data_IF_658211526161
#
_entry.id   IF_658211526161
#
_cell.length_a   1.000
_cell.length_b   1.000
_cell.length_c   1.000
_cell.angle_alpha   90.00
_cell.angle_beta   90.00
_cell.angle_gamma   90.00
#
_symmetry.space_group_name_H-M   'P 1'
#
loop_
_entity.id
_entity.type
_entity.pdbx_description
1 polymer ?
#
# COMPACT_ATOMS: atom_id res chain seq x y z
N UNK A 1 20.11 33.20 4.77
CA UNK A 1 20.24 31.88 5.23
C UNK A 1 19.22 31.08 5.51
N UNK A 2 18.28 30.65 4.35
CA UNK A 2 17.28 29.82 4.57
C UNK A 2 17.57 28.06 5.63
N UNK A 3 17.28 28.25 6.46
CA UNK A 3 17.30 26.13 7.01
C UNK A 3 17.04 25.92 5.78
N UNK A 4 18.08 25.10 5.79
CA UNK A 4 17.84 23.96 4.40
C UNK A 4 17.18 23.29 5.75
N UNK A 5 15.66 22.65 4.64
CA UNK A 5 15.09 21.53 5.40
C UNK A 5 15.88 20.23 4.98
N UNK A 6 16.12 19.71 6.44
CA UNK A 6 16.94 18.46 6.10
C UNK A 6 16.07 17.09 5.88
N UNK A 7 14.81 17.64 5.70
CA UNK A 7 13.56 16.54 5.82
C UNK A 7 12.47 17.23 4.58
N UNK A 8 13.46 17.21 3.57
CA UNK A 8 12.70 17.40 2.18
C UNK A 8 11.95 16.18 1.47
N UNK A 9 11.07 15.90 1.16
CA UNK A 9 10.47 14.46 1.17
C UNK A 9 11.24 13.87 -0.27
N UNK A 10 11.12 14.99 -1.61
CA UNK A 10 11.78 15.13 -2.72
C UNK A 10 13.16 14.79 -2.29
N UNK A 11 13.94 15.31 -1.53
CA UNK A 11 15.73 15.01 -2.01
C UNK A 11 15.34 13.47 -1.05
N UNK A 12 14.80 13.41 0.04
CA UNK A 12 14.94 11.98 0.67
C UNK A 12 14.33 10.69 -0.50
N UNK A 13 13.54 11.08 -1.04
CA UNK A 13 13.07 10.06 -2.25
C UNK A 13 14.16 9.76 -3.17
N UNK A 14 14.89 11.09 -3.59
CA UNK A 14 15.67 11.05 -4.96
C UNK A 14 17.13 10.37 -4.72
N UNK A 15 17.42 10.68 -2.92
CA UNK A 15 18.20 9.68 -2.60
C UNK A 15 18.58 8.67 -2.43
N UNK A 16 17.01 7.79 -2.21
CA UNK A 16 16.46 6.56 -1.66
C UNK A 16 16.65 5.82 -3.48
N UNK A 17 15.93 6.49 -4.42
CA UNK A 17 16.25 6.07 -5.84
C UNK A 17 18.00 5.70 -6.75
N UNK A 18 18.46 7.29 -6.31
CA UNK A 18 20.32 6.86 -6.71
C UNK A 18 20.72 5.58 -5.77
N UNK A 19 20.54 5.48 -4.73
CA UNK A 19 21.65 4.43 -3.98
C UNK A 19 20.48 3.27 -4.21
N UNK A 20 19.58 3.04 -5.29
CA UNK A 20 18.33 2.00 -4.86
C UNK A 20 18.69 0.79 -4.88
N UNK A 21 20.09 -0.10 -5.89
CA UNK A 21 20.75 -1.52 -5.37
C UNK A 21 21.33 -1.46 -4.26
N UNK A 22 21.88 -0.26 -3.24
CA UNK A 22 22.24 -0.62 -2.04
C UNK A 22 21.42 -0.97 -1.15
N UNK A 23 20.66 -0.32 -0.97
CA UNK A 23 19.22 -0.46 -0.59
C UNK A 23 18.76 -1.64 -0.48
N UNK A 24 18.54 -2.09 -1.69
CA UNK A 24 18.18 -3.79 -2.24
C UNK A 24 18.41 -4.52 -1.19
N UNK A 25 19.97 -4.87 -1.87
CA UNK A 25 20.84 -5.21 -0.79
C UNK A 25 20.92 -5.21 0.67
N UNK A 26 20.58 -4.40 1.20
CA UNK A 26 20.95 -4.20 2.47
C UNK A 26 19.12 -4.74 3.62
N UNK A 27 17.97 -3.89 2.36
CA UNK A 27 16.54 -4.84 2.84
C UNK A 27 16.94 -6.26 2.80
N UNK A 28 17.34 -6.96 1.87
CA UNK A 28 17.23 -8.65 1.66
C UNK A 28 18.00 -8.96 3.31
N UNK A 29 19.13 -8.73 3.57
CA UNK A 29 19.93 -8.68 4.82
C UNK A 29 19.38 -8.45 5.89
N UNK A 30 18.95 -7.39 5.93
CA UNK A 30 17.79 -6.58 7.35
C UNK A 30 16.96 -7.27 7.71
N UNK A 31 16.18 -7.55 6.45
CA UNK A 31 14.82 -8.58 6.86
C UNK A 31 14.99 -9.70 7.38
N UNK A 32 15.96 -10.44 6.13
CA UNK A 32 16.38 -11.80 6.67
C UNK A 32 16.70 -12.30 8.30
N UNK A 33 17.69 -11.07 8.51
CA UNK A 33 18.42 -10.79 9.71
C UNK A 33 17.13 -11.20 11.10
N UNK A 34 16.33 -10.31 10.67
CA UNK A 34 14.92 -10.35 11.78
C UNK A 34 13.87 -11.45 11.84
N UNK A 35 14.36 -12.70 10.54
CA UNK A 35 13.73 -13.67 10.33
C UNK A 35 12.29 -13.27 9.46
N UNK A 36 12.13 -11.86 8.71
CA UNK A 36 11.61 -12.20 7.77
C UNK A 36 11.83 -13.48 6.34
N UNK A 37 10.75 -14.14 5.50
CA UNK A 37 11.38 -14.41 4.98
C UNK A 37 11.58 -13.69 3.51
N UNK A 38 12.20 -12.93 3.15
CA UNK A 38 12.34 -12.27 1.84
C UNK A 38 12.32 -12.71 0.35
N UNK A 39 11.08 -12.58 -0.85
CA UNK A 39 11.21 -13.01 -2.03
C UNK A 39 11.11 -12.11 -2.74
N UNK A 40 12.07 -11.74 -3.82
CA UNK A 40 11.90 -10.84 -4.59
C UNK A 40 11.66 -11.70 -5.96
N UNK A 41 10.64 -11.04 -6.56
CA UNK A 41 9.29 -10.95 -8.18
C UNK A 41 10.00 -9.96 -9.20
N UNK A 42 10.20 -10.49 -10.21
CA UNK A 42 10.47 -9.53 -10.92
C UNK A 42 9.89 -9.17 -11.86
N UNK A 43 8.16 -9.46 -11.51
CA UNK A 43 7.00 -9.34 -12.14
C UNK A 43 6.12 -9.67 -11.24
N UNK A 44 4.56 -9.22 -11.82
CA UNK A 44 3.19 -9.53 -11.47
C UNK A 44 3.10 -11.13 -11.40
N UNK A 45 3.36 -12.12 -12.45
CA UNK A 45 3.53 -13.93 -12.51
C UNK A 45 4.29 -14.41 -11.65
N UNK A 46 5.62 -13.27 -11.39
CA UNK A 46 6.41 -14.12 -10.09
C UNK A 46 5.91 -13.64 -8.81
N UNK A 47 5.34 -12.68 -8.93
CA UNK A 47 5.00 -12.24 -7.42
C UNK A 47 3.45 -13.54 -6.89
N UNK A 48 2.26 -13.29 -7.75
CA UNK A 48 1.35 -14.58 -8.36
C UNK A 48 1.99 -15.78 -8.00
N UNK A 49 2.94 -16.27 -8.73
CA UNK A 49 3.42 -17.78 -8.35
C UNK A 49 3.97 -18.11 -6.64
N UNK A 50 4.69 -17.17 -6.20
CA UNK A 50 5.20 -17.00 -5.08
C UNK A 50 3.99 -17.46 -3.87
N UNK A 51 2.96 -16.40 -4.23
CA UNK A 51 1.51 -15.75 -3.66
C UNK A 51 0.90 -16.96 -3.35
N UNK A 52 0.58 -18.14 -4.09
CA UNK A 52 0.14 -19.24 -4.89
C UNK A 52 0.61 -20.04 -4.05
N UNK A 53 1.76 -20.10 -3.69
CA UNK A 53 3.10 -21.65 -3.11
C UNK A 53 2.75 -21.52 -2.12
N UNK A 54 2.45 -20.04 -1.42
CA UNK A 54 2.66 -20.22 0.18
C UNK A 54 1.19 -20.19 0.47
N UNK A 55 0.33 -19.44 -0.14
CA UNK A 55 -0.92 -19.29 0.41
C UNK A 55 -1.85 -20.84 0.15
N UNK A 56 -1.53 -21.56 -1.36
CA UNK A 56 -2.27 -22.88 -1.53
C UNK A 56 -3.59 -22.12 -1.89
N UNK A 57 -4.60 -23.52 -2.61
CA UNK A 57 -5.83 -23.33 -2.97
C UNK A 57 -6.85 -23.02 -2.65
N UNK A 58 -6.87 -23.72 -0.89
CA UNK A 58 -8.08 -23.75 0.53
C UNK A 58 -7.53 -22.71 1.76
N UNK A 59 -6.77 -22.05 1.81
CA UNK A 59 -6.70 -21.15 2.59
C UNK A 59 -6.98 -19.87 2.58
N UNK A 60 -7.88 -19.84 3.75
CA UNK A 60 -8.85 -18.40 3.96
C UNK A 60 -7.42 -17.23 4.28
N UNK A 61 -8.06 -16.05 3.46
CA UNK A 61 -6.64 -14.92 3.58
C UNK A 61 -7.53 -13.83 4.01
N UNK A 62 -7.25 -12.73 4.54
CA UNK A 62 -7.54 -10.89 4.70
C UNK A 62 -6.31 -10.93 3.69
N UNK A 63 -7.14 -9.40 3.25
CA UNK A 63 -6.22 -8.60 2.54
C UNK A 63 -6.77 -6.71 3.32
N UNK A 64 -5.75 -6.16 3.01
CA UNK A 64 -5.95 -4.70 3.27
C UNK A 64 -5.56 -4.66 2.07
N UNK A 65 -6.13 -2.74 1.55
CA UNK A 65 -6.18 -2.38 0.45
C UNK A 65 -4.10 -1.29 0.11
N UNK A 66 -3.91 -2.16 -1.19
CA UNK A 66 -2.49 -1.23 -1.61
C UNK A 66 -2.27 -1.08 -3.14
N UNK A 67 -1.60 -0.29 -3.67
CA UNK A 67 -0.96 0.49 -5.11
C UNK A 67 -0.99 -1.20 -5.85
N UNK A 68 0.08 -2.13 -4.67
CA UNK A 68 0.59 -3.29 -4.83
C UNK A 68 -0.26 -4.44 -5.07
N UNK A 69 -0.82 -4.36 -4.42
CA UNK A 69 -2.02 -5.66 -4.22
C UNK A 69 -2.87 -5.46 -5.43
N UNK A 70 -3.38 -4.23 -5.78
CA UNK A 70 -4.14 -3.88 -6.89
C UNK A 70 -3.53 -4.32 -8.71
N UNK A 71 -2.23 -3.75 -8.05
CA UNK A 71 -0.84 -4.23 -9.87
C UNK A 71 -0.66 -5.54 -9.81
N UNK A 72 -0.61 -6.41 -9.26
CA UNK A 72 -0.28 -7.62 -9.09
C UNK A 72 -2.10 -8.34 -9.41
N UNK A 73 -3.11 -7.55 -9.23
CA UNK A 73 -4.60 -8.01 -8.86
C UNK A 73 -4.49 -9.21 -7.95
N UNK A 74 -4.60 -9.26 -6.71
CA UNK A 74 -4.43 -10.13 -5.07
C UNK A 74 -5.68 -11.11 -5.44
N UNK A 75 -7.03 -10.61 -5.92
CA UNK A 75 -8.43 -11.60 -6.20
C UNK A 75 -8.36 -12.40 -7.21
N UNK A 76 -7.60 -12.33 -8.20
CA UNK A 76 -7.33 -13.26 -8.72
C UNK A 76 -6.40 -14.17 -8.49
N UNK A 77 -5.21 -13.88 -7.91
CA UNK A 77 -4.48 -14.94 -7.14
C UNK A 77 -4.79 -15.47 -5.99
N UNK A 78 -5.34 -14.91 -5.04
CA UNK A 78 -6.10 -15.70 -4.01
C UNK A 78 -7.49 -15.58 -3.77
N UNK A 79 -8.31 -16.13 -4.49
CA UNK A 79 -10.02 -15.92 -5.14
C UNK A 79 -10.59 -15.73 -3.68
N UNK A 80 -10.24 -16.81 -2.35
CA UNK A 80 -10.58 -16.50 -1.34
C UNK A 80 -10.09 -15.31 -0.48
N UNK A 81 -9.70 -14.71 -1.17
CA UNK A 81 -9.62 -13.23 0.14
C UNK A 81 -10.71 -12.42 0.42
N UNK A 82 -10.35 -11.92 1.25
CA UNK A 82 -11.13 -10.84 1.79
C UNK A 82 -10.91 -9.91 1.91
N UNK A 83 -11.66 -8.63 1.65
CA UNK A 83 -11.17 -7.26 1.76
C UNK A 83 -11.44 -6.43 3.03
N UNK A 84 -10.52 -6.28 3.78
CA UNK A 84 -10.83 -5.76 5.31
C UNK A 84 -11.16 -4.38 5.23
N UNK A 85 -10.81 -3.25 4.22
CA UNK A 85 -10.84 -1.57 4.42
C UNK A 85 -12.49 -1.33 4.23
N UNK A 86 -12.99 -0.71 5.02
CA UNK A 86 -14.54 -0.29 4.68
C UNK A 86 -14.69 0.47 3.96
N UNK A 87 -13.89 1.17 3.59
CA UNK A 87 -14.13 2.56 2.54
C UNK A 87 -13.80 1.79 1.09
N UNK A 88 -12.87 0.96 0.90
CA UNK A 88 -12.73 -0.23 -0.54
C UNK A 88 -14.06 -0.71 -0.36
N UNK A 89 -14.75 -1.93 0.89
CA UNK A 89 -15.61 -2.46 0.01
C UNK A 89 -16.80 -1.30 -0.09
N UNK A 90 -16.92 -0.15 0.64
CA UNK A 90 -18.11 0.52 -0.04
C UNK A 90 -17.67 1.22 -1.68
N UNK A 91 -16.68 1.46 -1.69
CA UNK A 91 -16.30 1.70 -2.93
C UNK A 91 -16.67 0.68 -4.13
N UNK A 92 -16.33 -0.54 -4.00
CA UNK A 92 -16.73 -1.87 -4.97
C UNK A 92 -17.67 -1.99 -4.80
N UNK A 93 -18.89 -2.05 -3.35
CA UNK A 93 -20.53 -2.33 -3.67
C UNK A 93 -21.30 -0.80 -4.27
N UNK A 94 -20.44 0.34 -4.39
CA UNK A 94 -21.13 1.20 -5.19
C UNK A 94 -20.67 1.35 -6.42
N UNK A 95 -19.77 0.40 -6.82
CA UNK A 95 -19.37 0.45 -8.43
C UNK A 95 -18.35 1.99 -8.17
N UNK A 96 -17.50 2.36 -7.49
CA UNK A 96 -16.86 3.23 -7.43
C UNK A 96 -15.62 3.11 -7.73
N UNK A 97 -14.70 3.95 -7.85
CA UNK A 97 -13.33 3.34 -8.03
C UNK A 97 -12.38 4.01 -6.89
N UNK A 98 -11.89 2.85 -5.69
CA UNK A 98 -11.14 3.08 -4.82
C UNK A 98 -9.76 3.56 -5.03
N UNK A 99 -8.87 4.32 -5.70
CA UNK A 99 -7.47 4.67 -5.89
C UNK A 99 -6.78 5.14 -5.02
N UNK A 100 -7.00 5.60 -3.00
CA UNK A 100 -6.22 6.02 -2.70
C UNK A 100 -6.53 6.10 -0.95
N UNK A 101 -5.85 5.14 -0.16
CA UNK A 101 -6.66 4.83 1.02
C UNK A 101 -6.10 6.70 2.04
N UNK A 102 -5.44 7.25 1.88
CA UNK A 102 -5.31 9.13 2.57
C UNK A 102 -6.37 9.80 1.59
N UNK A 103 -7.45 9.27 0.58
CA UNK A 103 -8.25 9.98 0.02
C UNK A 103 -10.27 9.67 0.32
N UNK A 104 -10.88 10.03 1.17
CA UNK A 104 -12.25 9.87 0.94
C UNK A 104 -12.84 9.53 -0.35
N UNK A 105 -13.09 8.64 -0.60
CA UNK A 105 -13.40 8.46 -2.07
C UNK A 105 -15.44 8.82 -2.29
N UNK A 106 -15.91 9.00 -1.07
CA UNK A 106 -17.17 9.30 -0.66
C UNK A 106 -18.14 11.18 -0.90
N UNK A 107 -17.18 11.64 -1.19
CA UNK A 107 -17.27 13.56 -1.84
C UNK A 107 -18.61 13.23 -2.84
N UNK A 108 -19.72 13.56 -2.45
CA UNK A 108 -21.26 13.31 -2.72
C UNK A 108 -21.61 11.93 -2.63
N UNK A 109 -21.42 10.60 -1.74
CA UNK A 109 -22.16 9.83 -1.68
C UNK A 109 -23.18 10.26 -0.43
N UNK A 110 -24.69 9.47 -0.40
CA UNK A 110 -25.23 9.34 0.84
C UNK A 110 -25.00 8.45 1.91
N UNK A 111 -25.12 9.04 3.00
CA UNK A 111 -25.12 7.60 3.65
C UNK A 111 -25.78 6.59 4.20
N UNK A 112 -27.00 7.04 3.66
CA UNK A 112 -28.22 5.44 3.17
C UNK A 112 -27.02 5.09 2.39
N UNK A 113 -26.78 5.26 1.00
CA UNK A 113 -26.41 4.00 0.04
C UNK A 113 -25.21 3.88 0.80
N UNK A 114 -24.52 4.11 1.54
CA UNK A 114 -22.96 3.69 2.51
C UNK A 114 -23.96 2.74 3.07
N UNK A 115 -24.52 2.91 4.29
CA UNK A 115 -25.55 2.25 4.83
C UNK A 115 -25.86 0.86 4.12
N UNK A 116 -26.49 1.16 2.82
CA UNK A 116 -26.88 -0.28 2.44
C UNK A 116 -26.34 -1.41 1.97
N UNK A 117 -24.59 -0.69 1.36
CA UNK A 117 -23.53 -1.80 1.02
C UNK A 117 -23.14 -1.97 2.36
N UNK A 118 -23.13 -1.70 3.35
CA UNK A 118 -21.89 -2.23 4.38
C UNK A 118 -23.35 -3.17 5.19
N UNK A 119 -25.11 -3.33 4.94
CA UNK A 119 -25.68 -4.15 5.22
C UNK A 119 -25.72 -5.20 4.59
N UNK A 120 -25.61 -5.08 3.20
CA UNK A 120 -25.56 -6.19 2.41
C UNK A 120 -24.16 -7.01 2.21
N UNK A 121 -22.92 -6.07 2.71
CA UNK A 121 -21.67 -7.18 3.09
C UNK A 121 -21.93 -7.46 4.47
N UNK A 122 -22.85 -7.15 5.34
CA UNK A 122 -22.72 -7.93 6.85
C UNK A 122 -23.11 -9.37 6.94
N UNK A 123 -23.26 -10.73 7.29
CA UNK A 123 -23.38 -11.81 7.28
C UNK A 123 -24.75 -12.28 7.76
N UNK A 124 -25.22 -11.19 8.93
CA UNK A 124 -25.84 -12.00 9.98
C UNK A 124 -26.69 -10.82 10.56
N UNK A 125 -27.79 -11.16 10.31
CA UNK A 125 -28.44 -9.39 10.82
C UNK A 125 -28.88 -9.82 12.89
N UNK A 126 -28.58 -8.75 12.95
CA UNK A 126 -28.28 -8.08 14.51
C UNK A 126 -28.62 -6.77 15.09
N UNK A 127 -29.24 -6.81 16.26
CA UNK A 127 -29.76 -5.56 16.62
C UNK A 127 -28.42 -4.58 17.04
N UNK A 128 -27.38 -5.08 16.76
CA UNK A 128 -26.33 -4.50 16.91
C UNK A 128 -25.83 -3.26 15.90
N UNK A 129 -25.61 -1.92 16.45
CA UNK A 129 -25.27 -0.83 15.15
C UNK A 129 -24.21 -1.43 14.07
N UNK A 130 -24.96 -1.37 12.93
CA UNK A 130 -24.09 -1.81 11.67
C UNK A 130 -22.40 -1.69 11.95
N UNK A 131 -21.69 -0.54 11.90
CA UNK A 131 -20.47 -0.44 11.79
C UNK A 131 -19.67 -1.29 12.97
N UNK A 132 -20.43 -1.42 14.18
CA UNK A 132 -20.00 -2.82 15.24
C UNK A 132 -19.95 -3.75 14.61
N UNK A 133 -21.57 -4.42 14.25
CA UNK A 133 -21.48 -5.94 13.49
C UNK A 133 -20.41 -6.29 12.72
N UNK A 134 -20.10 -4.91 11.52
CA UNK A 134 -19.08 -5.29 10.45
C UNK A 134 -17.74 -5.14 11.10
N UNK A 135 -17.48 -4.63 12.21
CA UNK A 135 -16.03 -4.79 13.02
C UNK A 135 -15.81 -5.85 13.49
N UNK A 136 -16.69 -6.71 14.14
CA UNK A 136 -16.52 -7.53 15.28
C UNK A 136 -16.67 -8.67 13.65
N UNK A 137 -17.58 -8.73 12.62
CA UNK A 137 -17.24 -9.70 11.27
C UNK A 137 -16.03 -10.06 10.97
N UNK A 138 -15.35 -8.23 10.36
CA UNK A 138 -14.16 -8.69 10.19
C UNK A 138 -13.02 -9.16 10.97
N UNK A 139 -13.33 -8.61 12.25
CA UNK A 139 -12.53 -9.73 13.53
C UNK A 139 -12.33 -11.18 13.47
N UNK A 140 -13.75 -11.41 13.85
CA UNK A 140 -14.17 -13.20 13.15
C UNK A 140 -13.20 -13.77 11.94
N UNK A 141 -13.40 -13.35 10.98
CA UNK A 141 -12.66 -13.66 9.83
C UNK A 141 -11.07 -13.72 9.58
N UNK A 142 -10.50 -12.28 10.59
CA UNK A 142 -9.25 -12.45 10.81
C UNK A 142 -8.93 -13.38 11.83
N UNK A 143 -9.72 -14.09 12.83
CA UNK A 143 -9.24 -15.02 13.98
C UNK A 143 -9.31 -16.27 12.87
N UNK A 144 -9.85 -16.25 11.69
CA UNK A 144 -10.25 -17.86 11.10
C UNK A 144 -9.76 -17.94 9.88
N UNK A 145 -8.80 -16.41 9.52
CA UNK A 145 -7.69 -16.59 8.54
C UNK A 145 -6.53 -16.84 8.82
N UNK A 146 -5.68 -17.80 7.88
CA UNK A 146 -4.00 -18.75 7.87
C UNK A 146 -3.44 -17.30 7.63
N UNK A 147 -4.04 -16.17 6.34
CA UNK A 147 -3.06 -15.94 5.51
C UNK A 147 -3.59 -13.84 6.19
N UNK A 148 -2.55 -13.30 6.37
CA UNK A 148 -3.58 -11.67 6.07
C UNK A 148 -2.13 -11.22 5.78
N UNK A 149 -2.51 -10.88 3.96
CA UNK A 149 -2.13 -9.65 3.27
C UNK A 149 -1.84 -8.31 3.14
N UNK A 150 -0.78 -7.13 2.92
CA UNK A 150 -1.16 -6.40 3.88
C UNK A 150 -0.09 -6.10 1.98
N UNK A 151 0.17 -4.10 1.72
CA UNK A 151 1.43 -3.53 1.32
C UNK A 151 1.94 -3.16 2.56
N UNK A 152 2.66 -2.05 2.43
CA UNK A 152 2.97 -1.40 3.22
C UNK A 152 3.50 0.13 2.76
N UNK A 153 3.99 0.99 3.65
CA UNK A 153 4.13 2.29 3.35
C UNK A 153 5.75 2.42 3.13
N UNK A 154 6.46 1.68 4.17
CA UNK A 154 8.12 2.25 3.38
C UNK A 154 8.37 0.76 4.21
N UNK A 155 10.30 0.88 3.80
CA UNK A 155 10.98 -0.35 4.23
C UNK A 155 11.76 0.36 4.96
N UNK A 156 12.32 0.58 6.21
CA UNK A 156 14.00 1.06 6.73
C UNK A 156 14.74 0.21 6.72
N UNK A 157 15.59 0.24 5.72
CA UNK A 157 16.92 -0.74 5.41
C UNK A 157 17.69 -1.25 5.94
N UNK A 158 18.09 -0.36 6.76
CA UNK A 158 19.03 0.08 8.10
C UNK A 158 18.43 -0.79 9.39
N UNK A 159 17.47 -1.44 9.79
CA UNK A 159 16.66 -2.02 10.60
C UNK A 159 16.18 -3.31 10.25
N UNK A 160 15.89 -3.23 8.79
CA UNK A 160 14.54 -4.42 8.32
C UNK A 160 13.66 -4.04 8.66
N UNK A 161 12.84 -2.98 9.20
CA UNK A 161 11.97 -2.41 9.64
C UNK A 161 10.53 -1.97 8.73
N UNK A 162 9.75 -3.00 8.49
CA UNK A 162 8.30 -2.62 7.49
C UNK A 162 7.53 -1.90 8.49
N UNK A 163 6.82 -0.56 7.34
CA UNK A 163 6.36 0.36 8.24
C UNK A 163 4.78 0.52 7.71
N UNK A 164 3.98 0.17 8.09
CA UNK A 164 2.44 0.20 8.01
C UNK A 164 2.01 1.42 8.70
N UNK A 165 1.47 2.80 8.14
CA UNK A 165 0.84 3.61 8.54
C UNK A 165 -0.69 4.20 7.98
N UNK A 166 -1.50 4.12 8.99
CA UNK A 166 -2.76 4.00 8.88
C UNK A 166 -3.94 4.91 10.07
N UNK A 167 -4.83 5.12 9.41
CA UNK A 167 -6.25 5.88 10.09
C UNK A 167 -7.38 4.85 11.04
N UNK A 168 -7.56 3.65 10.44
CA UNK A 168 -8.60 2.69 10.43
C UNK A 168 -8.51 1.95 11.38
N UNK A 169 -7.19 1.11 11.70
CA UNK A 169 -6.46 0.15 12.01
C UNK A 169 -6.84 -1.33 11.51
N UNK A 170 -7.52 -1.36 10.08
CA UNK A 170 -7.49 -2.66 9.53
C UNK A 170 -6.26 -3.37 9.22
N UNK A 171 -5.25 -2.14 8.85
CA UNK A 171 -4.28 -3.12 8.22
C UNK A 171 -3.05 -3.96 9.62
N UNK A 172 -3.88 -3.77 10.95
CA UNK A 172 -2.69 -3.60 12.02
C UNK A 172 -3.44 -4.88 12.54
N UNK A 173 -5.04 -5.05 11.94
CA UNK A 173 -5.59 -6.57 12.11
C UNK A 173 -5.19 -7.58 11.34
N UNK A 174 -5.59 -6.92 10.37
CA UNK A 174 -4.62 -7.81 8.90
C UNK A 174 -3.39 -8.14 9.26
N UNK A 175 -2.22 -7.77 9.86
CA UNK A 175 -0.99 -8.04 9.67
C UNK A 175 -0.84 -8.57 10.87
N UNK A 176 -1.24 -8.46 12.35
CA UNK A 176 -1.10 -9.24 13.44
C UNK A 176 -2.38 -10.55 13.69
N UNK A 177 -3.36 -10.45 13.40
CA UNK A 177 -4.58 -11.70 14.06
C UNK A 177 -3.64 -12.82 13.12
N UNK A 178 -3.65 -12.50 12.24
CA UNK A 178 -3.95 -14.49 10.84
C UNK A 178 -2.42 -14.82 11.60
N UNK A 179 -2.76 -16.14 11.58
CA UNK A 179 -0.75 -16.98 11.85
C UNK A 179 0.24 -16.61 11.19
N UNK A 180 -0.18 -16.12 9.65
CA UNK A 180 1.30 -15.54 8.72
C UNK A 180 0.81 -14.34 8.31
N UNK A 181 1.98 -13.48 8.43
CA UNK A 181 1.74 -12.28 7.09
C UNK A 181 2.35 -12.05 5.97
N UNK A 182 1.87 -11.74 4.86
CA UNK A 182 2.36 -11.49 3.68
C UNK A 182 2.40 -10.22 3.19
N UNK A 183 3.72 -9.21 3.44
CA UNK A 183 3.68 -7.83 2.95
C UNK A 183 4.22 -7.72 1.54
N UNK A 184 3.76 -7.17 0.73
CA UNK A 184 3.93 -6.81 -0.86
C UNK A 184 4.64 -5.56 -0.81
N UNK A 185 6.01 -5.46 -1.15
CA UNK A 185 6.41 -3.71 -1.17
C UNK A 185 7.01 -3.49 -3.17
N UNK A 186 6.38 -2.89 -3.66
CA UNK A 186 7.39 -2.08 -4.83
C UNK A 186 8.78 -1.45 -4.22
N UNK A 187 9.62 -2.04 -5.18
CA UNK A 187 11.08 -1.75 -4.88
C UNK A 187 11.65 -0.25 -4.68
N UNK A 188 10.55 0.85 -4.76
CA UNK A 188 10.33 2.05 -4.57
C UNK A 188 10.56 2.51 -2.95
N UNK A 189 9.46 1.25 -2.66
CA UNK A 189 9.32 1.97 -1.12
C UNK A 189 10.53 1.42 0.02
N UNK A 190 11.68 1.30 -0.68
CA UNK A 190 13.23 1.12 0.25
C UNK A 190 13.62 2.42 0.60
N UNK A 191 13.82 2.60 1.62
CA UNK A 191 14.28 3.96 2.48
C UNK A 191 15.78 3.68 3.74
N UNK A 192 16.56 4.71 3.62
CA UNK A 192 17.89 4.24 3.86
C UNK A 192 17.32 3.97 5.34
N UNK A 193 16.64 5.18 6.21
CA UNK A 193 16.25 5.07 7.65
C UNK A 193 15.18 5.19 7.66
N UNK A 194 14.85 4.92 9.12
CA UNK A 194 13.38 4.93 9.71
C UNK A 194 12.64 6.86 9.86
N UNK A 195 13.87 7.60 10.11
CA UNK A 195 13.27 8.77 9.97
C UNK A 195 13.10 9.24 8.31
N UNK A 196 13.85 8.74 7.40
CA UNK A 196 13.42 9.03 6.28
C UNK A 196 12.26 8.69 5.85
N UNK A 197 11.84 7.50 5.93
CA UNK A 197 10.49 6.70 6.14
C UNK A 197 9.17 7.39 6.21
N UNK A 198 9.49 7.80 7.89
CA UNK A 198 8.41 8.83 8.24
C UNK A 198 8.42 9.98 7.83
N UNK A 199 9.32 10.31 7.36
CA UNK A 199 9.27 12.39 6.38
C UNK A 199 8.61 11.89 5.41
N UNK A 200 9.03 10.72 4.63
CA UNK A 200 7.88 10.49 3.28
C UNK A 200 6.62 10.23 3.80
N UNK A 201 5.99 9.27 4.86
CA UNK A 201 4.89 9.01 4.69
C UNK A 201 3.92 10.50 5.42
N UNK A 202 4.73 10.76 6.47
CA UNK A 202 4.38 12.24 6.94
C UNK A 202 3.76 13.22 6.09
N UNK A 203 4.98 13.06 4.62
CA UNK A 203 4.57 14.10 3.67
C UNK A 203 3.03 13.48 2.52
N UNK A 204 2.98 12.56 2.51
CA UNK A 204 2.06 11.53 1.73
C UNK A 204 1.01 11.66 2.22
N UNK A 205 0.65 11.53 4.04
CA UNK A 205 -0.60 12.03 4.27
C UNK A 205 -1.22 13.79 4.97
N UNK A 206 -0.27 14.39 4.86
CA UNK A 206 -0.27 15.79 4.71
C UNK A 206 -0.59 16.47 3.55
N UNK A 207 -0.85 15.84 2.17
CA UNK A 207 -0.47 16.03 0.86
C UNK A 207 -2.18 15.45 0.62
N UNK A 208 -2.63 14.40 0.92
CA UNK A 208 -3.74 13.74 1.03
C UNK A 208 -4.87 14.67 1.28
N UNK A 209 -6.20 13.73 0.71
CA UNK A 209 -7.09 14.30 1.19
C UNK A 209 -7.54 14.70 2.82
N UNK A 210 -7.00 13.50 3.58
CA UNK A 210 -7.19 13.41 4.86
C UNK A 210 -5.71 14.49 5.29
N UNK A 211 -5.68 15.96 5.76
CA UNK A 211 -4.66 16.45 6.27
C UNK A 211 -3.86 16.02 7.53
N UNK A 212 -4.76 15.26 7.96
CA UNK A 212 -4.16 15.06 9.49
C UNK A 212 -2.93 13.15 9.46
N UNK A 213 -2.19 13.46 10.40
CA UNK A 213 -1.16 12.20 10.65
C UNK A 213 -2.18 10.78 10.84
N UNK A 214 -1.55 10.02 10.00
CA UNK A 214 -2.21 8.51 10.70
C UNK A 214 -2.10 8.44 11.89
N UNK A 215 -3.42 7.60 12.53
CA UNK A 215 -3.60 7.35 13.44
C UNK A 215 -2.65 6.68 14.27
N UNK A 216 -2.65 5.78 13.50
CA UNK A 216 -1.13 4.27 13.51
C UNK A 216 -0.38 3.81 12.98
N UNK A 217 0.62 3.85 13.77
CA UNK A 217 2.24 3.19 12.91
C UNK A 217 2.47 2.03 13.60
N UNK A 218 2.45 1.31 12.49
CA UNK A 218 2.71 -0.28 13.03
C UNK A 218 4.51 -0.78 12.24
N UNK A 219 5.08 -0.75 13.12
CA UNK A 219 6.98 -0.91 13.45
C UNK A 219 6.96 -2.68 13.26
N UNK A 220 6.99 -3.34 12.16
CA UNK A 220 7.22 -4.52 12.09
C UNK A 220 8.82 -5.17 11.83
N UNK A 221 9.38 -5.47 12.65
CA UNK A 221 10.60 -6.06 12.83
C UNK A 221 10.79 -7.85 12.79
N UNK A 222 9.63 -8.83 11.88
CA UNK A 222 9.93 -10.02 11.83
C UNK A 222 8.50 -10.69 12.45
N UNK A 223 8.42 -11.90 12.43
CA UNK A 223 7.78 -12.28 13.17
C UNK A 223 7.90 -11.95 14.82
N UNK A 224 6.03 -12.30 15.48
CA UNK A 224 5.95 -12.40 16.77
C UNK A 224 6.92 -12.86 17.80
N UNK A 225 7.59 -12.58 18.78
CA UNK A 225 8.42 -13.09 19.63
C UNK A 225 8.87 -12.70 20.73
N UNK A 226 8.38 -13.50 22.10
CA UNK A 226 8.62 -13.21 23.18
C UNK A 226 9.21 -14.44 24.09
N UNK A 227 9.98 -13.78 24.87
CA UNK A 227 11.05 -14.56 26.39
C UNK A 227 10.08 -14.67 27.37
N UNK A 228 9.26 -14.19 27.82
CA UNK A 228 8.33 -13.74 28.91
C UNK A 228 8.00 -15.47 29.46
N UNK A 229 7.47 -16.28 28.92
CA UNK A 229 7.53 -17.38 28.83
C UNK A 229 8.55 -18.33 29.62
N UNK A 230 8.80 -18.57 30.73
CA UNK A 230 9.95 -19.37 31.38
C UNK A 230 11.58 -19.21 30.86
N UNK A 231 11.39 -18.28 30.89
CA UNK A 231 12.73 -17.67 29.88
C UNK A 231 12.78 -18.61 28.23
N UNK A 232 11.89 -19.05 28.21
CA UNK A 232 12.18 -19.92 26.45
C UNK A 232 11.86 -18.54 25.59
N UNK A 233 12.20 -18.31 24.41
CA UNK A 233 11.63 -17.80 23.28
C UNK A 233 10.61 -18.56 22.75
N UNK A 234 9.02 -18.08 22.72
CA UNK A 234 7.84 -18.46 22.15
C UNK A 234 7.48 -17.55 20.82
N UNK A 235 7.31 -18.38 19.63
CA UNK A 235 7.06 -17.62 18.39
C UNK A 235 5.35 -17.46 18.92
N UNK A 236 4.37 -16.28 18.08
CA UNK A 236 3.34 -16.34 17.70
C UNK A 236 2.64 -16.27 18.68
N UNK A 237 2.87 -15.39 19.98
CA UNK A 237 1.93 -15.56 20.80
C UNK A 237 1.40 -13.77 21.08
N UNK A 238 1.78 -13.10 20.17
CA UNK A 238 1.45 -11.21 20.25
C UNK A 238 1.32 -11.12 18.95
N UNK A 239 1.44 -11.84 18.16
CA UNK A 239 1.38 -11.47 16.69
C UNK A 239 1.66 -12.80 15.48
N UNK A 240 1.72 -12.79 14.08
CA UNK A 240 2.13 -13.80 13.06
C UNK A 240 3.49 -14.82 13.75
N UNK A 241 3.06 -16.51 13.49
CA UNK A 241 4.18 -16.78 13.72
C UNK A 241 5.50 -16.98 12.72
N UNK A 242 5.01 -16.53 11.32
CA UNK A 242 6.08 -15.73 9.77
C UNK A 242 5.32 -14.69 9.48
N UNK A 243 6.46 -14.06 9.24
CA UNK A 243 6.58 -12.70 7.99
C UNK A 243 7.25 -13.19 7.64
N UNK A 244 6.30 -13.01 5.77
CA UNK A 244 6.77 -12.97 4.28
C UNK A 244 7.07 -11.47 3.58
N UNK A 245 8.14 -11.40 3.18
CA UNK A 245 7.92 -10.17 2.24
C UNK A 245 8.29 -10.21 0.87
N UNK A 246 7.48 -9.85 -0.06
CA UNK A 246 7.90 -9.82 -1.30
C UNK A 246 8.04 -8.37 -2.04
N UNK A 247 9.50 -8.36 -1.95
CA UNK A 247 9.81 -7.10 -2.82
C UNK A 247 9.72 -7.17 -4.56
N UNK A 248 8.90 -6.64 -4.82
CA UNK A 248 8.34 -6.50 -6.43
C UNK A 248 9.02 -5.28 -7.17
N UNK A 249 9.20 -5.87 -8.39
CA UNK A 249 10.00 -5.02 -9.11
C UNK A 249 9.34 -4.92 -10.55
N UNK A 250 8.59 -5.57 -11.19
CA UNK A 250 7.36 -5.12 -12.32
C UNK A 250 7.66 -3.99 -12.91
N UNK A 251 8.47 -3.82 -13.44
CA UNK A 251 8.71 -2.77 -14.11
C UNK A 251 10.24 -1.63 -13.75
N UNK A 252 10.10 -1.44 -12.47
CA UNK A 252 10.63 -0.64 -11.52
C UNK A 252 12.39 -0.30 -12.35
N UNK A 253 13.02 -1.45 -11.91
CA UNK A 253 14.78 -1.72 -12.42
C UNK A 253 14.71 -1.14 -13.96
N UNK A 254 13.48 -1.42 -14.49
CA UNK A 254 13.61 -0.88 -16.15
C UNK A 254 13.78 0.94 -16.15
N UNK A 255 12.78 1.34 -15.56
CA UNK A 255 12.57 2.55 -15.40
C UNK A 255 13.62 3.22 -14.42
N UNK A 256 14.55 2.92 -13.66
CA UNK A 256 15.89 3.10 -12.96
C UNK A 256 16.93 3.21 -14.18
N UNK A 257 16.90 1.80 -15.20
CA UNK A 257 17.86 1.61 -16.14
C UNK A 257 17.70 3.24 -17.33
N UNK A 258 16.56 3.18 -17.67
CA UNK A 258 16.83 4.50 -18.52
C UNK A 258 16.30 5.50 -18.46
N UNK A 259 17.25 6.14 -16.99
CA UNK A 259 17.10 7.39 -16.44
C UNK A 259 15.59 8.19 -16.20
N UNK A 260 14.21 7.23 -16.32
CA UNK A 260 13.00 7.55 -16.21
C UNK A 260 12.57 7.44 -14.71
N UNK A 261 13.37 7.52 -13.64
CA UNK A 261 13.21 7.31 -12.29
C UNK A 261 12.55 8.14 -12.01
N UNK A 262 12.43 9.28 -12.09
CA UNK A 262 11.64 10.69 -11.21
C UNK A 262 10.23 9.81 -10.98
N UNK A 263 9.52 9.55 -11.53
CA UNK A 263 7.66 9.05 -11.34
C UNK A 263 8.02 7.68 -10.03
N UNK A 264 9.11 7.34 -9.97
CA UNK A 264 9.58 6.35 -8.65
C UNK A 264 9.48 7.33 -7.49
N UNK A 265 10.12 8.66 -7.05
CA UNK A 265 9.92 9.71 -6.22
C UNK A 265 8.19 9.33 -5.83
N UNK A 266 7.25 8.68 -6.29
CA UNK A 266 6.11 8.97 -5.78
C UNK A 266 5.89 8.72 -4.36
N UNK A 267 5.14 9.94 -3.46
CA UNK A 267 4.73 9.22 -2.00
C UNK A 267 3.24 8.62 -1.71
N UNK A 268 2.34 8.36 -2.84
CA UNK A 268 1.30 8.14 -3.08
C UNK A 268 0.37 9.09 -2.40
N UNK A 269 0.57 9.95 -1.92
CA UNK A 269 0.00 11.13 -1.67
C UNK A 269 -1.90 11.07 -2.26
N UNK A 270 -2.02 10.77 -3.71
CA UNK A 270 -3.10 11.06 -3.95
C UNK A 270 -3.69 12.15 -4.50
N UNK A 271 -2.81 13.03 -4.71
CA UNK A 271 -3.10 14.65 -4.67
C UNK A 271 -3.27 14.82 -6.35
N UNK A 272 -2.71 14.09 -7.20
CA UNK A 272 -2.85 14.03 -8.73
C UNK A 272 -3.89 13.16 -8.86
N UNK A 273 -4.50 12.22 -8.70
CA UNK A 273 -5.47 11.42 -8.93
C UNK A 273 -6.94 12.46 -8.81
N UNK A 274 -6.71 12.88 -7.08
CA UNK A 274 -7.87 14.04 -6.67
C UNK A 274 -7.92 15.45 -8.24
N UNK A 275 -6.55 15.78 -8.22
CA UNK A 275 -7.16 17.46 -9.48
C UNK A 275 -7.25 16.55 -10.44
N UNK A 276 -6.86 15.10 -10.88
CA UNK A 276 -7.40 14.45 -12.15
C UNK A 276 -8.82 14.29 -11.90
N UNK A 277 -9.67 13.72 -11.42
CA UNK A 277 -10.82 13.67 -11.39
C UNK A 277 -11.79 14.83 -11.06
N UNK A 278 -11.19 15.93 -10.40
CA UNK A 278 -12.04 17.41 -10.33
C UNK A 278 -12.10 18.58 -11.85
N UNK A 279 -11.05 17.68 -12.79
CA UNK A 279 -10.72 18.62 -13.88
C UNK A 279 -11.67 17.75 -14.93
N UNK A 280 -12.11 16.03 -14.64
CA UNK A 280 -12.46 15.14 -15.30
C UNK A 280 -14.19 15.09 -15.39
N UNK A 281 -14.61 16.44 -14.52
CA UNK A 281 -16.17 16.10 -14.34
C UNK A 281 -16.89 14.80 -14.35
N UNK A 282 -16.36 13.75 -13.47
CA UNK A 282 -16.94 12.84 -13.20
C UNK A 282 -16.92 11.51 -14.29
N UNK A 283 -15.77 11.46 -14.99
CA UNK A 283 -14.99 10.14 -15.92
C UNK A 283 -14.44 9.54 -14.86
N UNK A 284 -14.87 8.14 -15.07
CA UNK A 284 -14.00 7.08 -14.66
C UNK A 284 -12.84 7.44 -14.90
N UNK A 285 -12.17 7.34 -13.53
CA UNK A 285 -10.26 7.66 -13.33
C UNK A 285 -10.12 5.96 -12.71
N UNK A 286 -9.13 5.68 -13.68
CA UNK A 286 -9.08 4.16 -13.11
C UNK A 286 -8.12 4.01 -11.78
N UNK A 287 -8.66 3.00 -11.39
CA UNK A 287 -7.81 2.81 -10.00
C UNK A 287 -6.43 1.59 -10.04
N UNK A 288 -5.58 1.98 -9.28
CA UNK A 288 -4.81 2.69 -8.86
C UNK A 288 -4.50 3.98 -9.01
N UNK A 289 -4.98 5.03 -8.96
CA UNK A 289 -3.97 6.42 -9.88
C UNK A 289 -3.04 7.39 -9.08
N UNK A 290 -2.05 6.71 -9.19
CA UNK A 290 -0.28 7.62 -9.22
C UNK A 290 0.55 7.73 -9.95
N UNK A 291 1.08 8.48 -10.30
CA UNK A 291 2.10 8.82 -11.24
C UNK A 291 2.75 7.64 -11.16
N UNK A 292 2.92 6.99 -10.50
CA UNK A 292 4.43 5.58 -10.32
C UNK A 292 3.26 4.70 -11.21
N UNK A 293 1.71 4.30 -10.99
CA UNK A 293 1.24 3.53 -11.07
C UNK A 293 0.78 3.87 -12.70
N UNK A 294 0.36 4.53 -13.27
CA UNK A 294 0.48 5.50 -14.59
C UNK A 294 1.36 4.94 -15.25
N UNK A 295 2.82 5.35 -15.04
CA UNK A 295 3.51 5.03 -15.76
C UNK A 295 4.09 2.98 -15.88
N UNK A 296 3.68 2.48 -15.04
CA UNK A 296 4.26 1.40 -14.68
C UNK A 296 3.05 0.68 -15.40
N UNK A 297 1.65 0.95 -15.78
CA UNK A 297 0.20 -0.09 -15.99
C UNK A 297 0.46 0.01 -17.55
N UNK A 298 1.67 1.24 -18.41
CA UNK A 298 1.24 1.77 -19.65
C UNK A 298 0.26 2.24 -20.05
N UNK A 299 -0.46 3.45 -19.33
CA UNK A 299 -1.82 3.42 -19.68
C UNK A 299 -2.17 4.48 -20.87
N UNK A 300 -1.08 4.53 -22.05
CA UNK A 300 -1.28 5.38 -22.73
C UNK A 300 -2.34 5.11 -23.71
N UNK A 301 -3.11 3.87 -23.61
CA UNK A 301 -3.71 3.48 -24.69
C UNK A 301 -5.27 3.34 -24.26
N UNK A 302 -5.56 4.14 -22.89
CA UNK A 302 -6.71 2.98 -22.40
C UNK A 302 -7.56 4.57 -21.66
N UNK A 303 -7.05 6.19 -21.23
CA UNK A 303 -7.88 7.15 -21.31
C UNK A 303 -6.55 8.49 -21.96
N UNK A 304 -7.72 9.03 -22.56
CA UNK A 304 -7.39 10.01 -23.37
C UNK A 304 -7.54 11.52 -22.35
N UNK A 305 -6.56 11.55 -21.65
CA UNK A 305 -6.20 12.84 -20.99
C UNK A 305 -5.58 13.88 -21.72
N UNK A 306 -6.53 14.91 -21.57
CA UNK A 306 -5.91 16.42 -22.43
C UNK A 306 -4.57 16.77 -21.92
N UNK A 307 -4.10 17.81 -22.51
CA UNK A 307 -2.23 17.72 -22.06
C UNK A 307 -2.84 19.16 -21.17
N UNK A 308 -4.06 20.34 -21.24
CA UNK A 308 -3.92 20.66 -19.76
C UNK A 308 -4.55 19.53 -18.27
N UNK A 309 -5.23 18.96 -18.56
CA UNK A 309 -5.09 17.90 -17.27
C UNK A 309 -3.88 17.51 -16.78
N UNK A 310 -2.86 17.32 -17.62
CA UNK A 310 -1.99 16.80 -17.29
C UNK A 310 -0.72 17.92 -16.88
N UNK A 311 -0.70 19.03 -17.66
CA UNK A 311 0.39 19.96 -16.96
C UNK A 311 -0.63 20.29 -15.33
N UNK A 312 -1.48 20.32 -15.47
CA UNK A 312 -2.23 20.51 -13.35
C UNK A 312 -1.62 19.51 -12.98
N UNK A 313 -1.50 18.04 -13.45
CA UNK A 313 -0.82 17.27 -12.13
C UNK A 313 0.52 17.51 -11.93
N UNK A 314 1.20 18.00 -12.77
CA UNK A 314 2.34 18.43 -12.51
C UNK A 314 2.81 19.75 -11.39
N UNK A 315 1.91 20.56 -11.27
CA UNK A 315 1.68 21.78 -10.27
C UNK A 315 1.52 21.33 -9.27
N UNK A 316 0.54 19.91 -9.06
CA UNK A 316 0.13 19.41 -7.42
C UNK A 316 0.95 18.58 -6.60
N UNK A 317 2.26 17.86 -7.34
CA UNK A 317 2.90 17.02 -6.75
C UNK A 317 4.03 17.84 -6.02
N UNK A 318 4.22 17.24 -5.00
CA UNK A 318 5.14 17.65 -4.08
C UNK A 318 6.02 17.04 -3.48
N UNK A 319 6.65 16.37 -4.58
CA UNK A 319 7.85 15.53 -4.89
C UNK A 319 8.41 15.57 -6.54
N UNK A 320 7.50 16.96 -6.70
CA UNK A 320 8.14 17.91 -8.47
C UNK A 320 8.15 16.35 -9.14
N UNK A 321 7.33 15.73 -9.41
CA UNK A 321 7.41 14.42 -10.66
C UNK A 321 6.51 15.19 -11.68
N UNK A 322 7.15 16.01 -12.91
CA UNK A 322 6.61 16.34 -13.69
C UNK A 322 5.99 15.78 -14.86
N UNK A 323 5.18 16.10 -16.12
CA UNK A 323 4.37 15.61 -17.08
C UNK A 323 5.50 15.27 -18.11
N UNK A 324 6.45 15.63 -18.07
CA UNK A 324 7.92 15.11 -19.13
C UNK A 324 8.29 13.57 -18.32
N UNK A 325 8.37 13.50 -16.67
CA UNK A 325 8.68 12.70 -15.96
C UNK A 325 8.23 11.51 -16.93
N UNK A 326 6.64 11.56 -16.26
CA UNK A 326 5.62 10.51 -16.62
C UNK A 326 5.46 10.55 -18.33
N UNK A 327 5.86 11.40 -19.19
CA UNK A 327 5.78 11.03 -20.65
C UNK A 327 7.12 10.27 -20.83
N UNK A 328 7.71 10.44 -20.62
CA UNK A 328 9.35 9.47 -20.31
C UNK A 328 9.12 8.23 -19.96
N UNK A 329 8.67 8.18 -19.15
CA UNK A 329 8.54 6.78 -18.55
C UNK A 329 6.90 6.41 -18.89
N UNK A 330 6.49 6.28 -19.53
CA UNK A 330 5.54 5.37 -21.08
C UNK A 330 5.88 5.48 -22.25
N UNK A 331 7.09 5.80 -22.51
CA UNK A 331 7.77 5.42 -23.98
C UNK A 331 8.40 4.20 -23.70
#
# INVERSE_FOLDING_TARGET
>A
MSQMNIYDPEMIRKECIQEHGKLLEQAVKTLAAKGCKVHLAKDSAEAAAIIQSLCGENQKALCSFSSELEEINIKQIVPQVVQTDIEKIVADGLGKVFYNRRRAPFDNVSSEAITDVLKAYRKTDTEEPLFRAVSRQIKEMANESDWGITGLDAIATDTGTIILAEDQGNERIVSNIPARHLAVAGLEKLYSSNDDALESIHAAWKNGARKDAPVYYSYITGPSRTGDIEGAMVCGMHGPLAVHVILLDNGRSTLLEQEKSDVLKCIECGKCADALMRFMNGYEVPAPLNCKTLSLANLKNKYQITEDAWNMLSFTCPVNITMDDLRKSMQ
#
